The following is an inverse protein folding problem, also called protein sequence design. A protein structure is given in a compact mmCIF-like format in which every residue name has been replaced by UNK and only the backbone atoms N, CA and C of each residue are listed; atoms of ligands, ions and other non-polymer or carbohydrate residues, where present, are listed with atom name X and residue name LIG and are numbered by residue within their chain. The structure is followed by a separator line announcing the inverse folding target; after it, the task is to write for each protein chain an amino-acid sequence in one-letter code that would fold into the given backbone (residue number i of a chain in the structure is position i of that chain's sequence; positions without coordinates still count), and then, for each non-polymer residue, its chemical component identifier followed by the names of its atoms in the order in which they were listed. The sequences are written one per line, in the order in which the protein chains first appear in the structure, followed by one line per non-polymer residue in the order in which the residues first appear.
data_IF_400804410653
#
_entry.id   IF_400804410653
#
_cell.length_a   1.000
_cell.length_b   1.000
_cell.length_c   1.000
_cell.angle_alpha   90.00
_cell.angle_beta   90.00
_cell.angle_gamma   90.00
#
_symmetry.space_group_name_H-M   'P 1'
#
loop_
_entity.id
_entity.type
_entity.pdbx_description
1 polymer ?
#
# COMPACT_ATOMS: atom_id res chain seq x y z
N UNK A 1 6.93 -10.30 4.65
CA UNK A 1 7.09 -10.64 3.42
C UNK A 1 6.88 -9.75 2.35
N UNK A 2 7.76 -9.02 1.14
CA UNK A 2 7.57 -8.15 0.51
C UNK A 2 6.61 -8.36 -0.40
N UNK A 3 5.76 -7.74 -0.40
CA UNK A 3 4.42 -7.35 -2.14
C UNK A 3 4.92 -7.63 -2.76
N UNK A 4 6.73 -7.39 -3.32
CA UNK A 4 7.59 -8.27 -4.63
C UNK A 4 7.37 -10.05 -4.28
N UNK A 5 8.15 -10.36 -3.28
CA UNK A 5 7.87 -11.67 -2.40
C UNK A 5 6.60 -12.60 -3.00
N UNK A 6 5.57 -11.39 -2.38
CA UNK A 6 4.35 -12.14 -3.23
C UNK A 6 3.89 -12.18 -4.23
N UNK A 7 4.41 -11.16 -4.96
CA UNK A 7 4.59 -11.42 -6.82
C UNK A 7 5.14 -12.44 -7.50
N UNK A 8 6.32 -12.35 -6.82
CA UNK A 8 7.21 -13.58 -7.52
C UNK A 8 6.76 -15.08 -7.03
N UNK A 9 6.50 -14.86 -5.49
CA UNK A 9 5.95 -16.21 -5.06
C UNK A 9 5.24 -17.85 -5.89
N UNK A 10 4.05 -16.52 -6.94
CA UNK A 10 3.57 -18.60 -7.92
C UNK A 10 5.33 -19.03 -8.74
N UNK A 11 5.76 -18.42 -9.12
CA UNK A 11 7.20 -18.08 -10.10
C UNK A 11 7.81 -19.24 -8.86
N UNK A 12 8.21 -18.76 -7.92
CA UNK A 12 9.20 -19.54 -6.84
C UNK A 12 8.51 -20.45 -6.63
N UNK A 13 7.42 -20.87 -6.43
CA UNK A 13 6.61 -22.16 -5.68
C UNK A 13 6.92 -22.97 -7.01
N UNK A 14 6.24 -22.61 -8.44
CA UNK A 14 6.86 -23.70 -9.37
C UNK A 14 7.69 -23.91 -9.04
N UNK A 15 8.99 -22.96 -9.32
CA UNK A 15 10.69 -23.62 -9.21
C UNK A 15 10.68 -25.12 -7.79
N UNK A 16 10.08 -24.77 -6.82
CA UNK A 16 9.99 -25.42 -5.31
C UNK A 16 9.47 -26.53 -5.68
N UNK A 17 8.40 -26.66 -6.24
CA UNK A 17 7.61 -28.09 -6.27
C UNK A 17 8.26 -28.93 -7.46
N UNK A 18 8.67 -28.42 -8.59
CA UNK A 18 9.21 -28.95 -9.89
C UNK A 18 10.87 -28.42 -9.73
N UNK A 19 11.49 -28.59 -8.63
CA UNK A 19 13.20 -28.60 -8.30
C UNK A 19 13.94 -29.45 -8.81
N UNK A 20 13.36 -30.66 -9.64
CA UNK A 20 13.65 -31.69 -10.10
C UNK A 20 13.44 -31.73 -11.53
N UNK A 21 12.93 -30.65 -12.59
CA UNK A 21 11.95 -30.96 -13.49
C UNK A 21 12.51 -30.02 -14.45
N UNK A 22 13.18 -28.58 -13.56
CA UNK A 22 13.13 -27.59 -15.02
C UNK A 22 14.85 -27.41 -14.43
N UNK A 23 15.80 -27.27 -15.05
CA UNK A 23 16.77 -26.78 -14.59
C UNK A 23 17.37 -25.36 -14.65
N UNK A 24 18.24 -25.26 -14.04
CA UNK A 24 18.44 -23.44 -13.53
C UNK A 24 18.40 -22.39 -15.03
N UNK A 25 18.84 -22.74 -16.00
CA UNK A 25 18.57 -22.33 -17.54
C UNK A 25 16.98 -22.16 -17.94
N UNK A 26 15.96 -23.50 -17.88
CA UNK A 26 14.86 -23.49 -18.30
C UNK A 26 14.03 -22.62 -17.25
N UNK A 27 14.32 -22.07 -15.74
CA UNK A 27 13.61 -21.45 -14.79
C UNK A 27 13.75 -19.93 -15.17
N UNK A 28 15.05 -19.85 -15.33
CA UNK A 28 16.06 -18.54 -16.19
C UNK A 28 15.25 -17.77 -17.08
N UNK A 29 14.83 -18.47 -17.91
CA UNK A 29 14.04 -18.38 -19.27
C UNK A 29 12.09 -17.69 -19.02
N UNK A 30 12.11 -18.41 -18.43
CA UNK A 30 10.36 -18.92 -17.81
C UNK A 30 10.04 -16.89 -16.95
N UNK A 31 11.28 -17.15 -16.01
CA UNK A 31 11.59 -16.07 -14.80
C UNK A 31 11.63 -14.45 -15.32
N UNK A 32 12.69 -14.18 -16.50
CA UNK A 32 12.60 -13.46 -17.37
C UNK A 32 11.59 -12.92 -18.50
N UNK A 33 10.90 -14.10 -19.05
CA UNK A 33 9.65 -14.05 -19.54
C UNK A 33 8.45 -13.79 -18.78
N UNK A 34 8.55 -13.89 -17.59
CA UNK A 34 7.53 -13.62 -16.70
C UNK A 34 6.94 -11.95 -16.85
N UNK A 35 5.98 -11.41 -17.29
CA UNK A 35 5.46 -10.22 -17.52
C UNK A 35 4.83 -9.97 -16.79
N UNK A 36 4.85 -9.29 -14.72
CA UNK A 36 3.68 -9.16 -14.63
C UNK A 36 2.61 -8.99 -15.22
N UNK A 37 1.04 -9.01 -14.93
CA UNK A 37 -0.15 -8.43 -15.43
C UNK A 37 -0.66 -7.13 -15.19
N UNK A 38 0.54 -6.80 -14.41
CA UNK A 38 0.35 -5.52 -13.68
C UNK A 38 1.54 -4.54 -13.51
N UNK A 39 1.40 -3.11 -13.62
CA UNK A 39 2.68 -2.20 -14.13
C UNK A 39 2.98 -2.20 -12.65
N UNK A 40 4.39 -2.44 -12.67
CA UNK A 40 5.46 -2.07 -11.66
C UNK A 40 5.14 -0.70 -10.73
N UNK A 41 4.95 -0.10 -9.26
CA UNK A 41 4.68 0.78 -9.44
C UNK A 41 6.10 1.16 -8.39
N UNK A 42 6.61 2.36 -8.73
CA UNK A 42 7.86 3.06 -7.60
C UNK A 42 7.39 3.07 -5.99
N UNK A 43 6.55 2.30 -5.69
CA UNK A 43 6.20 2.54 -4.09
C UNK A 43 7.53 2.38 -3.16
N UNK A 44 8.61 1.81 -3.09
CA UNK A 44 9.56 1.71 -2.27
C UNK A 44 10.28 3.16 -2.51
N UNK A 45 10.15 3.73 -3.58
CA UNK A 45 10.87 4.73 -4.32
C UNK A 45 10.57 5.99 -2.91
N UNK A 46 9.50 5.69 -2.54
CA UNK A 46 9.12 7.16 -1.23
C UNK A 46 8.98 6.91 0.22
N UNK A 47 8.99 7.95 0.83
CA UNK A 47 8.75 7.79 2.14
C UNK A 47 7.49 7.19 2.67
N UNK A 48 7.61 6.59 3.85
CA UNK A 48 6.19 5.96 4.44
C UNK A 48 5.82 7.31 4.88
N UNK A 49 4.74 7.21 4.90
CA UNK A 49 3.12 8.67 5.14
C UNK A 49 3.89 9.09 6.77
N UNK A 50 3.88 10.45 6.69
CA UNK A 50 3.77 11.20 7.73
C UNK A 50 3.24 12.41 8.11
N UNK A 51 2.53 12.76 9.21
CA UNK A 51 1.91 13.89 9.43
C UNK A 51 2.38 14.63 9.69
N UNK A 52 3.92 14.94 10.16
CA UNK A 52 4.67 16.37 10.39
C UNK A 52 5.75 16.88 8.99
N UNK A 53 5.18 16.08 8.10
CA UNK A 53 5.80 16.77 6.51
C UNK A 53 4.91 17.60 5.76
N UNK A 54 3.55 17.98 6.64
CA UNK A 54 2.34 18.83 6.33
C UNK A 54 2.63 20.31 7.26
N UNK A 55 2.50 21.37 6.65
CA UNK A 55 1.75 22.19 7.49
C UNK A 55 0.47 22.47 7.37
N UNK A 56 0.22 23.18 8.38
CA UNK A 56 -1.55 23.58 8.27
C UNK A 56 -2.26 23.54 6.90
N UNK A 57 -1.37 24.83 5.92
CA UNK A 57 -2.35 25.28 4.34
C UNK A 57 -2.37 23.73 3.48
N UNK A 58 -1.14 23.10 3.40
CA UNK A 58 -0.94 21.40 3.26
C UNK A 58 -2.45 20.63 3.46
N UNK A 59 -1.76 20.60 4.32
CA UNK A 59 -3.23 19.77 5.64
C UNK A 59 -4.18 19.35 4.73
N UNK A 60 -5.04 20.55 4.93
CA UNK A 60 -6.22 21.13 4.76
C UNK A 60 -6.36 21.07 2.83
N UNK A 61 -5.43 21.48 2.51
CA UNK A 61 -5.35 21.43 1.02
C UNK A 61 -5.22 19.55 0.56
N UNK A 62 -4.53 19.14 1.23
CA UNK A 62 -5.15 17.68 0.96
C UNK A 62 -6.42 16.55 1.17
N UNK A 63 -6.78 17.17 2.48
CA UNK A 63 -7.64 16.10 3.03
C UNK A 63 -8.80 17.11 3.45
N UNK A 64 -9.03 18.23 2.75
CA UNK A 64 -10.14 18.90 2.95
C UNK A 64 -10.62 19.11 4.70
N UNK A 65 -10.08 18.93 5.21
CA UNK A 65 -10.41 19.20 6.68
C UNK A 65 -9.41 20.05 7.73
N UNK A 66 -10.02 20.90 8.51
CA UNK A 66 -8.79 21.05 9.96
C UNK A 66 -8.34 20.43 10.49
N UNK A 67 -6.98 20.27 10.66
CA UNK A 67 -6.17 19.21 11.39
C UNK A 67 -6.38 19.69 13.26
N UNK A 68 -7.57 18.89 13.73
CA UNK A 68 -8.04 18.48 14.71
C UNK A 68 -7.50 16.85 15.81
N UNK A 69 -7.20 16.82 16.46
CA UNK A 69 -6.71 16.30 17.86
C UNK A 69 -8.02 14.85 18.31
N UNK A 70 -9.00 15.59 17.62
CA UNK A 70 -10.27 14.40 18.40
C UNK A 70 -11.00 13.50 16.63
N UNK A 71 -9.76 13.73 15.74
CA UNK A 71 -10.88 13.03 14.17
C UNK A 71 -10.52 11.44 14.53
N UNK A 72 -9.47 10.95 15.34
CA UNK A 72 -9.69 9.55 15.75
C UNK A 72 -10.93 9.24 16.42
N UNK A 73 -11.00 9.68 17.82
CA UNK A 73 -11.84 9.97 18.47
C UNK A 73 -13.43 9.92 17.74
N UNK A 74 -13.72 10.62 16.94
CA UNK A 74 -15.02 11.33 16.07
C UNK A 74 -15.62 10.43 14.78
N UNK A 75 -14.39 9.38 14.51
CA UNK A 75 -14.51 8.73 13.85
C UNK A 75 -14.37 7.42 13.92
N UNK A 76 -13.84 6.66 15.44
CA UNK A 76 -13.80 5.31 16.61
C UNK A 76 -12.45 5.17 15.46
N UNK A 77 -11.46 5.24 15.06
CA UNK A 77 -10.53 4.53 14.47
C UNK A 77 -9.81 4.40 15.93
N UNK A 78 -8.85 3.27 15.24
CA UNK A 78 -8.31 3.00 16.73
C UNK A 78 -6.70 3.71 16.00
N UNK A 79 -6.11 3.57 17.27
CA UNK A 79 -4.88 4.49 17.47
C UNK A 79 -4.14 3.94 16.15
N UNK A 80 -3.76 2.46 15.75
CA UNK A 80 -3.69 1.73 15.18
C UNK A 80 -3.86 0.35 14.59
N UNK A 81 -3.76 -0.39 13.77
CA UNK A 81 -4.35 -1.21 13.32
C UNK A 81 -3.91 -2.30 12.65
N UNK A 82 -3.91 -3.33 12.21
CA UNK A 82 -3.22 -4.84 11.75
C UNK A 82 -4.55 -4.96 10.09
N UNK A 83 -4.02 -4.61 9.03
CA UNK A 83 -4.92 -5.58 8.11
C UNK A 83 -4.70 -6.76 7.76
N UNK A 84 -5.53 -7.34 7.30
CA UNK A 84 -5.70 -8.83 7.28
C UNK A 84 -4.69 -9.48 6.57
N UNK A 85 -4.01 -8.67 5.51
CA UNK A 85 -2.71 -9.38 4.45
C UNK A 85 -1.63 -9.36 5.81
N UNK A 86 -1.62 -8.82 6.77
CA UNK A 86 -0.42 -8.20 8.23
C UNK A 86 0.32 -7.02 8.15
N UNK A 87 -0.69 -6.08 6.86
CA UNK A 87 0.28 -4.62 7.08
C UNK A 87 -0.10 -3.45 8.34
N UNK A 88 0.54 -3.05 9.05
CA UNK A 88 0.26 -2.48 10.31
C UNK A 88 0.34 -0.97 9.73
N UNK A 89 -0.77 -0.08 10.12
CA UNK A 89 -1.14 1.41 9.81
C UNK A 89 -1.38 1.78 11.22
N UNK A 90 -1.09 3.01 10.80
CA UNK A 90 -1.87 3.96 11.80
C UNK A 90 -2.86 4.50 11.72
N UNK A 91 -3.78 4.37 13.03
CA UNK A 91 -5.20 5.21 12.81
C UNK A 91 -5.09 6.33 12.18
N UNK A 92 -4.38 7.15 12.14
CA UNK A 92 -4.42 8.69 11.90
C UNK A 92 -3.93 8.73 10.08
N UNK A 93 -2.85 7.43 9.84
CA UNK A 93 -2.58 7.43 8.29
C UNK A 93 -3.38 6.73 7.45
N UNK A 94 -4.19 5.92 8.18
CA UNK A 94 -5.27 5.35 7.49
C UNK A 94 -6.57 6.38 7.90
N UNK A 95 -7.00 7.41 8.69
CA UNK A 95 -7.77 8.26 8.00
C UNK A 95 -7.67 9.28 7.06
N UNK A 96 -6.07 9.57 7.27
CA UNK A 96 -5.53 10.78 5.88
C UNK A 96 -5.98 9.63 4.89
N UNK A 97 -5.31 8.49 4.56
CA UNK A 97 -5.70 8.05 3.40
C UNK A 97 -7.38 8.08 2.87
N UNK A 98 -8.36 7.61 3.51
CA UNK A 98 -10.03 7.81 3.39
C UNK A 98 -10.00 9.30 3.30
N UNK A 99 -9.76 9.94 4.27
CA UNK A 99 -9.85 11.89 3.95
C UNK A 99 -9.42 12.01 2.23
N UNK A 100 -8.25 11.72 2.05
CA UNK A 100 -7.68 12.06 0.12
C UNK A 100 -8.39 11.37 -0.18
N UNK A 101 -8.83 10.57 -0.18
CA UNK A 101 -10.25 9.85 -1.28
C UNK A 101 -11.19 10.51 -1.59
N UNK A 102 -11.84 10.79 -0.36
CA UNK A 102 -13.08 11.34 -0.75
C UNK A 102 -12.75 13.13 -0.68
N UNK A 103 -11.51 13.64 -0.98
CA UNK A 103 -11.45 15.32 -1.03
C UNK A 103 -11.38 15.50 -2.56
N UNK A 104 -10.83 14.16 -2.93
CA UNK A 104 -10.98 14.14 -4.29
C UNK A 104 -11.25 13.33 -4.81
N UNK A 105 -11.92 13.18 -6.17
CA UNK A 105 -11.34 11.48 -7.38
C UNK A 105 -10.15 11.40 -7.23
N UNK A 106 -9.40 10.20 -7.02
CA UNK A 106 -7.69 9.99 -7.48
C UNK A 106 -7.95 8.33 -7.37
N UNK A 107 -7.10 7.93 -8.23
CA UNK A 107 -6.67 6.26 -8.31
C UNK A 107 -5.48 6.16 -7.35
N UNK A 108 -5.82 5.13 -6.99
CA UNK A 108 -4.31 4.44 -5.74
C UNK A 108 -2.96 4.90 -6.26
N UNK A 109 -2.82 5.01 -8.02
CA UNK A 109 -1.68 5.04 -7.93
C UNK A 109 -1.17 6.44 -7.60
N UNK A 110 -2.08 7.63 -7.96
CA UNK A 110 -1.96 8.67 -7.36
C UNK A 110 -1.60 9.06 -6.01
N UNK A 111 -1.79 8.25 -5.00
CA UNK A 111 -1.27 7.86 -3.86
C UNK A 111 -0.53 7.66 -3.31
N UNK A 112 0.82 7.22 -3.98
CA UNK A 112 1.41 6.37 -4.05
C UNK A 112 3.29 7.38 -3.34
N UNK A 113 3.27 8.60 -4.26
CA UNK A 113 3.95 9.26 -3.77
C UNK A 113 3.40 10.10 -2.17
N UNK A 114 2.39 9.58 -1.85
CA UNK A 114 1.94 10.33 -0.56
C UNK A 114 2.38 9.31 0.63
N UNK A 115 2.32 8.38 0.39
CA UNK A 115 1.78 7.17 1.83
C UNK A 115 2.66 6.22 1.45
N UNK A 116 3.75 6.18 0.12
CA UNK A 116 5.32 4.83 0.60
C UNK A 116 4.56 3.51 0.40
N UNK A 117 3.43 3.67 -0.48
CA UNK A 117 2.43 2.27 -0.03
C UNK A 117 2.12 1.36 -0.98
N UNK A 118 2.22 0.14 -1.50
CA UNK A 118 1.84 -0.51 -2.81
C UNK A 118 -0.04 -0.04 -2.66
N UNK A 119 -0.07 -0.20 -3.96
CA UNK A 119 -1.60 -0.50 -4.23
C UNK A 119 -2.26 -0.98 -3.49
N UNK A 120 -2.46 -2.70 -3.14
CA UNK A 120 -2.70 -3.54 -2.48
C UNK A 120 -2.79 -3.18 -0.75
N UNK A 121 -1.89 -2.43 -0.47
CA UNK A 121 -2.19 -1.86 0.55
C UNK A 121 -3.11 -0.81 1.27
N UNK A 122 -2.91 0.05 0.48
CA UNK A 122 -3.71 1.16 0.23
C UNK A 122 -5.37 1.38 0.36
N UNK A 123 -5.58 -0.19 -0.80
CA UNK A 123 -6.76 -0.17 -0.81
C UNK A 123 -7.68 -1.21 0.30
N UNK A 124 -6.44 -2.11 1.21
CA UNK A 124 -6.70 -2.79 2.65
C UNK A 124 -6.90 -1.53 3.12
N UNK A 125 -5.97 -0.99 3.53
CA UNK A 125 -6.33 0.41 4.88
C UNK A 125 -7.46 1.12 4.68
N UNK A 126 -7.64 1.17 3.71
CA UNK A 126 -8.86 1.81 3.27
C UNK A 126 -10.18 1.48 3.64
N UNK A 127 -10.23 0.01 3.12
CA UNK A 127 -11.29 -0.75 3.49
C UNK A 127 -11.66 -0.46 5.37
N UNK A 128 -10.15 -1.29 5.91
CA UNK A 128 -10.38 -1.24 7.65
C UNK A 128 -10.59 0.15 7.96
N UNK A 129 -10.68 1.24 7.00
CA UNK A 129 -11.07 2.31 8.35
C UNK A 129 -12.92 2.85 7.94
N UNK A 130 -13.25 2.06 7.18
CA UNK A 130 -14.65 1.93 6.96
C UNK A 130 -15.86 1.39 7.41
N UNK A 131 -14.78 0.19 7.66
CA UNK A 131 -15.52 -1.18 8.43
C UNK A 131 -15.87 -1.18 9.65
#
# INVERSE_FOLDING_TARGET
MSLEDARNTPVIAYHIAYHSLLEVEEFSTLFNDFKPLYPSYPYLDYDPFSLDSFDSCEYEAHFRVVKHDLLLDAFQVPETFKCPQGTVCSGMGGLCLMLKRLAYPCQYFDLIPLFGRSIPELCMIKSMVLD
#
